data_IF_854292539426
#
_entry.id   IF_854292539426
#
_cell.length_a   1.000
_cell.length_b   1.000
_cell.length_c   1.000
_cell.angle_alpha   90.00
_cell.angle_beta   90.00
_cell.angle_gamma   90.00
#
_symmetry.space_group_name_H-M   'P 1'
#
loop_
_entity.id
_entity.type
_entity.pdbx_description
1 polymer ?
#
# COMPACT_ATOMS: atom_id res chain seq x y z
N UNK A 1 8.29 -15.99 12.23
CA UNK A 1 7.61 -15.09 11.00
C UNK A 1 6.79 -13.94 11.77
N UNK A 2 6.64 -12.81 10.51
CA UNK A 2 5.69 -11.87 11.10
C UNK A 2 4.59 -11.70 10.25
N UNK A 3 3.80 -11.06 11.25
CA UNK A 3 2.27 -10.86 10.73
C UNK A 3 1.99 -9.72 10.20
N UNK A 4 1.32 -9.09 8.62
CA UNK A 4 1.74 -8.19 8.33
C UNK A 4 0.38 -7.61 7.96
N UNK A 5 0.12 -6.75 7.61
CA UNK A 5 -1.19 -5.74 6.98
C UNK A 5 -0.45 -5.18 6.17
N UNK A 6 -0.33 -5.55 4.32
CA UNK A 6 0.32 -5.17 3.50
C UNK A 6 -1.26 -4.30 2.64
N UNK A 7 -0.90 -3.08 2.71
CA UNK A 7 -1.57 -1.94 2.11
C UNK A 7 -1.50 -1.57 0.75
N UNK A 8 -2.43 -1.09 0.13
CA UNK A 8 -2.71 -0.19 -0.85
C UNK A 8 -2.37 1.46 -0.28
N UNK A 9 -1.79 2.33 -1.06
CA UNK A 9 -1.70 3.81 -0.33
C UNK A 9 -2.71 4.50 -0.75
N UNK A 10 -3.30 5.06 -2.64
CA UNK A 10 -4.07 5.43 -2.76
C UNK A 10 -5.52 5.01 -2.54
N UNK A 11 -6.64 5.41 -1.66
CA UNK A 11 -8.17 5.20 -1.41
C UNK A 11 -7.96 4.67 -0.40
N UNK A 12 -6.90 3.81 0.17
CA UNK A 12 -6.39 3.45 1.51
C UNK A 12 -5.91 3.85 2.81
N UNK A 13 -4.70 4.28 2.35
CA UNK A 13 -4.27 5.39 3.61
C UNK A 13 -4.28 6.75 3.26
N UNK A 14 -4.80 6.62 2.18
CA UNK A 14 -5.05 8.82 1.71
C UNK A 14 -6.32 8.53 1.11
N UNK A 15 -6.61 9.83 0.83
CA UNK A 15 -7.90 10.24 -0.21
C UNK A 15 -7.26 9.98 -1.49
N UNK A 16 -8.23 9.18 -2.28
CA UNK A 16 -7.83 9.20 -3.73
C UNK A 16 -7.48 10.82 -4.32
N UNK A 17 -6.81 11.72 -5.00
CA UNK A 17 -7.18 12.64 -5.80
C UNK A 17 -6.19 13.22 -6.93
N UNK A 18 -6.39 11.74 -8.26
CA UNK A 18 -6.27 11.71 -9.57
C UNK A 18 -4.52 11.83 -9.55
N UNK A 19 -3.63 10.68 -8.97
CA UNK A 19 -2.22 10.79 -9.55
C UNK A 19 -1.43 11.88 -8.24
N UNK A 20 -1.94 11.67 -7.41
CA UNK A 20 -1.48 12.54 -6.00
C UNK A 20 -0.02 12.45 -5.78
N UNK A 21 0.96 13.43 -6.11
CA UNK A 21 2.37 12.96 -5.63
C UNK A 21 2.88 14.34 -4.74
N UNK A 22 2.08 15.45 -4.37
CA UNK A 22 2.32 16.69 -3.69
C UNK A 22 2.27 16.40 -2.45
N UNK A 23 3.24 16.88 -1.48
CA UNK A 23 3.00 16.98 0.30
C UNK A 23 1.37 17.19 0.47
N UNK A 24 1.27 18.64 -0.49
CA UNK A 24 0.19 19.77 0.55
C UNK A 24 -0.96 19.33 -0.51
N UNK A 25 -1.19 18.42 -0.66
CA UNK A 25 -2.48 17.58 -1.40
C UNK A 25 -2.96 16.16 -0.76
N UNK A 26 -1.79 15.56 0.31
CA UNK A 26 -2.24 14.59 1.16
C UNK A 26 -3.23 14.80 2.16
N UNK A 27 -3.68 13.67 2.40
CA UNK A 27 -5.10 13.94 3.65
C UNK A 27 -5.22 12.44 3.70
N UNK A 28 -4.92 11.79 4.80
CA UNK A 28 -5.26 10.69 5.49
C UNK A 28 -7.03 9.98 5.66
N UNK A 29 -6.92 9.06 4.73
CA UNK A 29 -8.44 8.81 4.93
C UNK A 29 -9.01 9.08 6.40
N UNK A 30 -10.39 9.02 6.98
CA UNK A 30 -10.68 8.55 8.31
C UNK A 30 -10.59 7.38 8.66
N UNK A 31 -10.26 7.89 9.43
CA UNK A 31 -10.07 6.31 10.14
C UNK A 31 -8.75 5.78 10.39
N UNK A 32 -8.00 6.35 9.98
CA UNK A 32 -6.69 4.84 9.44
C UNK A 32 -5.74 5.54 10.27
N UNK A 33 -5.48 6.10 10.77
CA UNK A 33 -4.13 6.60 12.31
C UNK A 33 -4.96 5.80 13.30
N UNK A 34 -5.93 5.64 13.67
CA UNK A 34 -6.00 4.76 14.43
C UNK A 34 -6.47 3.13 14.74
N UNK A 35 -7.38 3.46 13.83
CA UNK A 35 -6.59 1.40 13.10
C UNK A 35 -5.58 1.05 12.55
N UNK A 36 -4.49 1.83 12.49
CA UNK A 36 -3.06 1.53 12.06
C UNK A 36 -2.37 1.50 13.51
N UNK A 37 -2.65 2.25 14.82
CA UNK A 37 -2.40 1.95 16.03
C UNK A 37 -3.10 0.89 16.56
N UNK A 38 -4.24 0.37 16.64
CA UNK A 38 -4.58 -0.79 17.24
C UNK A 38 -4.01 -2.07 16.65
N UNK A 39 -3.76 -2.10 15.34
CA UNK A 39 -3.64 -3.27 14.29
C UNK A 39 -1.98 -3.32 15.07
N UNK A 40 -1.19 -2.41 15.57
CA UNK A 40 0.52 -1.86 15.76
C UNK A 40 0.40 -2.66 16.90
N UNK A 41 -0.76 -2.59 18.11
CA UNK A 41 -0.56 -2.90 19.50
C UNK A 41 -1.10 -4.53 19.34
N UNK A 42 -1.52 -4.99 18.18
CA UNK A 42 -1.67 -5.83 18.20
C UNK A 42 -0.72 -7.01 17.38
N UNK A 43 0.23 -6.43 17.38
CA UNK A 43 1.58 -6.84 16.79
C UNK A 43 1.47 -7.27 14.75
N UNK A 44 1.09 -6.49 14.56
CA UNK A 44 1.41 -6.85 12.70
C UNK A 44 2.10 -5.52 12.34
N UNK A 45 2.77 -5.99 11.85
CA UNK A 45 4.04 -4.72 10.97
C UNK A 45 3.21 -4.62 9.84
N UNK A 46 3.39 -3.78 9.14
CA UNK A 46 2.96 -2.68 7.92
C UNK A 46 3.93 -2.47 6.69
N UNK A 47 3.42 -3.12 5.62
CA UNK A 47 4.15 -2.53 4.67
C UNK A 47 3.26 -2.12 3.58
N UNK A 48 3.97 -1.02 2.22
CA UNK A 48 2.89 -0.60 1.48
C UNK A 48 3.49 -1.14 0.00
N UNK A 49 2.14 -1.30 -0.62
CA UNK A 49 2.59 -1.91 -2.58
C UNK A 49 1.51 -0.78 -3.06
N UNK A 50 1.82 -0.15 -4.27
CA UNK A 50 1.35 0.44 -4.51
C UNK A 50 1.53 0.99 -6.10
N UNK A 51 0.65 0.89 -7.28
CA UNK A 51 0.58 0.83 -8.38
C UNK A 51 1.08 2.68 -8.43
N UNK A 52 1.73 2.58 -9.17
CA UNK A 52 2.15 4.07 -9.29
C UNK A 52 2.33 5.10 -10.66
N UNK A 53 0.87 4.70 -11.90
CA UNK A 53 1.75 4.61 -13.18
C UNK A 53 1.73 6.29 -13.48
N UNK A 54 1.28 7.07 -12.92
CA UNK A 54 1.79 8.58 -12.87
C UNK A 54 2.70 8.68 -13.49
N UNK A 55 3.86 8.21 -12.64
CA UNK A 55 5.31 7.81 -13.12
C UNK A 55 5.84 7.24 -15.24
N UNK A 56 4.83 6.60 -14.66
CA UNK A 56 4.87 5.89 -16.57
C UNK A 56 4.18 7.27 -17.63
N UNK A 57 3.65 7.92 -16.92
CA UNK A 57 2.68 8.45 -17.85
C UNK A 57 3.19 10.11 -17.89
N UNK A 58 4.36 10.35 -17.20
CA UNK A 58 5.00 11.38 -17.25
C UNK A 58 4.88 13.10 -16.05
N UNK A 59 3.54 12.38 -15.23
CA UNK A 59 2.69 13.40 -14.25
C UNK A 59 3.52 13.93 -13.16
N UNK A 60 4.78 13.01 -12.50
CA UNK A 60 5.63 13.39 -11.70
C UNK A 60 6.87 11.91 -11.85
N UNK A 61 7.92 12.64 -10.99
CA UNK A 61 8.80 11.54 -11.04
C UNK A 61 9.00 10.42 -9.68
N UNK A 62 10.17 9.69 -9.91
CA UNK A 62 10.41 8.67 -8.73
C UNK A 62 11.06 9.25 -7.46
N UNK A 63 11.76 10.28 -7.56
CA UNK A 63 11.62 11.30 -6.21
C UNK A 63 10.88 12.35 -5.89
N UNK A 64 9.70 12.61 -6.43
CA UNK A 64 8.39 12.81 -6.16
C UNK A 64 7.67 12.01 -5.13
N UNK A 65 7.81 11.11 -5.63
CA UNK A 65 6.99 9.86 -4.87
C UNK A 65 7.61 9.60 -3.55
N UNK A 66 8.89 9.24 -3.68
CA UNK A 66 9.57 9.30 -2.55
C UNK A 66 9.46 10.21 -1.13
N UNK A 67 9.33 11.80 -1.86
CA UNK A 67 9.39 12.61 -0.76
C UNK A 67 7.93 12.74 -0.40
N UNK A 68 7.00 12.38 -1.11
CA UNK A 68 5.65 12.09 -0.53
C UNK A 68 5.35 10.87 0.96
N UNK A 69 6.23 9.84 0.28
CA UNK A 69 6.13 8.29 0.81
C UNK A 69 6.90 8.78 2.23
N UNK A 70 8.22 9.61 2.49
CA UNK A 70 8.57 10.03 3.71
C UNK A 70 7.88 10.50 4.14
N UNK A 71 6.91 11.65 3.92
CA UNK A 71 6.43 12.38 4.45
C UNK A 71 5.25 11.51 5.70
N UNK A 72 4.85 10.69 4.56
CA UNK A 72 3.95 9.99 4.89
C UNK A 72 4.20 9.24 6.54
N UNK A 73 5.52 8.86 6.07
CA UNK A 73 6.35 8.00 7.72
C UNK A 73 6.26 8.71 8.55
N UNK A 74 7.33 9.91 8.20
CA UNK A 74 7.40 10.46 9.30
C UNK A 74 6.21 11.47 10.19
N UNK A 75 4.74 11.22 9.41
CA UNK A 75 3.71 11.84 10.03
C UNK A 75 3.29 10.69 10.97
N UNK A 76 3.41 9.54 10.40
CA UNK A 76 2.85 7.89 11.17
C UNK A 76 4.01 7.61 12.09
N UNK A 77 5.04 7.88 12.32
CA UNK A 77 6.41 7.78 13.67
C UNK A 77 5.79 8.50 14.69
N UNK A 78 5.31 9.41 14.24
CA UNK A 78 4.57 10.97 15.32
C UNK A 78 3.90 9.85 16.53
N UNK A 79 2.57 9.15 15.71
CA UNK A 79 1.81 8.54 16.32
C UNK A 79 1.92 7.18 16.53
N UNK A 80 3.63 6.74 16.57
CA UNK A 80 4.20 5.64 16.79
C UNK A 80 3.62 4.43 15.99
N UNK A 81 3.32 4.25 14.67
CA UNK A 81 3.32 3.50 13.74
C UNK A 81 4.22 3.83 12.57
N UNK A 82 5.35 2.24 12.73
CA UNK A 82 6.36 2.13 11.49
C UNK A 82 5.82 1.64 10.61
N UNK A 83 6.09 2.38 9.21
CA UNK A 83 5.77 1.56 7.68
C UNK A 83 7.28 0.57 7.64
N UNK A 84 7.21 -0.23 7.14
CA UNK A 84 8.46 -1.08 6.89
C UNK A 84 9.28 -0.54 6.14
N UNK A 85 8.18 -0.49 4.88
CA UNK A 85 8.77 -0.23 3.67
C UNK A 85 7.29 0.18 2.46
N UNK A 86 7.82 0.80 1.65
CA UNK A 86 6.99 1.53 0.87
C UNK A 86 7.50 1.09 -0.89
N UNK A 87 6.87 -0.42 -1.21
CA UNK A 87 6.87 -0.48 -2.82
C UNK A 87 6.08 -0.25 -3.60
N UNK A 88 6.50 0.28 -4.60
CA UNK A 88 5.75 0.81 -5.92
C UNK A 88 6.17 0.30 -7.22
N UNK A 89 4.81 0.33 -7.94
CA UNK A 89 5.54 -0.23 -9.40
C UNK A 89 5.02 1.01 -10.06
N UNK A 90 6.24 1.75 -11.01
CA UNK A 90 6.26 2.91 -11.75
C UNK A 90 6.21 2.76 -13.18
N UNK A 91 5.27 1.36 -13.69
CA UNK A 91 5.17 0.85 -14.92
C UNK A 91 3.77 0.89 -15.08
N UNK A 92 3.74 1.02 -16.65
CA UNK A 92 2.22 0.69 -17.35
C UNK A 92 2.65 0.42 -18.67
N UNK A 93 1.72 -0.88 -19.34
CA UNK A 93 2.36 -1.52 -20.31
C UNK A 93 2.00 -0.73 -21.86
N UNK A 94 1.09 -0.32 -21.37
CA UNK A 94 0.25 0.65 -22.92
C UNK A 94 1.02 2.25 -22.89
N UNK A 95 0.59 2.62 -21.38
CA UNK A 95 0.25 4.30 -20.85
C UNK A 95 1.19 5.18 -20.66
N UNK A 96 2.27 4.08 -20.16
CA UNK A 96 3.67 4.88 -20.32
C UNK A 96 5.02 5.72 -21.18
N UNK A 97 6.03 6.16 -20.77
CA UNK A 97 6.60 6.98 -21.68
C UNK A 97 8.18 6.39 -21.42
N UNK A 98 9.03 6.03 -22.32
CA UNK A 98 10.44 5.48 -22.69
C UNK A 98 10.48 4.18 -21.50
N UNK A 99 11.28 4.32 -20.40
CA UNK A 99 11.69 3.05 -19.57
C UNK A 99 10.61 2.28 -18.88
N UNK A 100 9.26 3.34 -18.74
CA UNK A 100 8.47 3.31 -17.63
C UNK A 100 7.14 2.25 -18.66
N UNK A 101 7.42 2.23 -20.00
CA UNK A 101 6.07 1.42 -20.54
C UNK A 101 7.07 0.10 -20.75
N UNK A 102 6.17 -0.55 -20.17
CA UNK A 102 6.56 -1.93 -20.12
C UNK A 102 5.76 -3.01 -19.28
N UNK A 103 5.70 -4.04 -19.18
CA UNK A 103 4.98 -5.47 -18.56
C UNK A 103 6.17 -5.53 -17.41
N UNK A 104 5.19 -5.76 -16.62
CA UNK A 104 6.58 -5.77 -14.78
C UNK A 104 5.65 -7.04 -13.89
N UNK A 105 6.34 -7.86 -13.39
CA UNK A 105 5.62 -8.23 -12.68
C UNK A 105 5.02 -7.82 -11.22
N UNK A 106 5.73 -6.25 -10.92
CA UNK A 106 5.31 -5.72 -10.08
C UNK A 106 3.79 -4.70 -10.01
N UNK A 107 3.23 -4.36 -11.49
CA UNK A 107 2.15 -3.88 -11.40
C UNK A 107 1.13 -4.82 -10.90
N UNK A 108 0.23 -4.77 -9.94
CA UNK A 108 -1.03 -5.26 -9.24
C UNK A 108 -2.25 -5.78 -10.93
N UNK A 109 -2.69 -6.25 -10.82
CA UNK A 109 -3.03 -7.92 -9.82
C UNK A 109 -1.65 -8.83 -9.51
N UNK A 110 -0.35 -8.64 -10.43
CA UNK A 110 0.95 -9.26 -10.88
C UNK A 110 1.07 -9.29 -9.28
N UNK A 111 1.40 -10.32 -8.43
CA UNK A 111 1.99 -10.17 -6.83
C UNK A 111 3.19 -9.97 -6.53
N UNK A 112 4.64 -9.48 -7.56
CA UNK A 112 5.71 -9.23 -7.71
C UNK A 112 5.72 -8.06 -6.33
N UNK A 113 5.33 -7.31 -6.03
CA UNK A 113 5.71 -6.28 -4.76
C UNK A 113 5.41 -7.17 -3.64
N UNK A 114 4.48 -7.72 -3.31
CA UNK A 114 3.81 -8.70 -2.42
C UNK A 114 4.73 -9.98 -1.88
N UNK A 115 5.28 -10.99 -2.63
CA UNK A 115 6.11 -11.34 -2.69
C UNK A 115 7.34 -10.92 -2.38
N UNK A 116 8.25 -9.96 -2.99
CA UNK A 116 9.11 -9.27 -2.44
C UNK A 116 9.02 -8.75 -1.01
N UNK A 117 8.17 -8.43 -0.57
CA UNK A 117 7.82 -7.58 0.70
C UNK A 117 7.52 -8.78 1.46
N UNK A 118 7.04 -10.27 1.55
CA UNK A 118 7.02 -11.46 2.32
C UNK A 118 8.44 -11.91 2.27
N UNK A 119 9.26 -12.17 1.18
CA UNK A 119 10.71 -12.37 1.84
C UNK A 119 11.42 -11.57 2.40
N UNK A 120 11.31 -10.41 2.28
CA UNK A 120 12.19 -9.39 2.59
C UNK A 120 11.85 -8.85 4.16
N UNK A 121 10.79 -9.29 4.25
CA UNK A 121 10.25 -9.15 5.85
C UNK A 121 9.61 -10.59 6.78
N UNK A 122 10.18 -11.77 6.36
CA UNK A 122 9.92 -13.00 6.72
C UNK A 122 8.34 -12.83 7.48
N UNK A 123 7.35 -12.43 6.35
CA UNK A 123 5.77 -12.29 6.38
C UNK A 123 5.19 -14.24 6.84
N UNK A 124 3.98 -13.87 7.06
CA UNK A 124 3.23 -15.38 7.42
C UNK A 124 2.01 -15.41 6.39
N UNK A 125 2.41 -15.70 5.73
CA UNK A 125 1.10 -15.70 4.71
C UNK A 125 -0.27 -15.86 5.27
N UNK A 126 -0.92 -17.08 5.95
CA UNK A 126 -1.57 -17.72 6.46
C UNK A 126 -2.12 -16.48 7.58
N UNK A 127 -1.44 -15.66 8.51
CA UNK A 127 -1.76 -14.67 9.66
C UNK A 127 -1.98 -13.11 8.84
N UNK A 128 -1.52 -12.51 7.46
CA UNK A 128 -1.20 -11.90 7.16
C UNK A 128 -2.29 -11.35 5.96
N UNK A 129 -2.68 -9.54 5.58
CA UNK A 129 -4.03 -9.11 5.14
C UNK A 129 -3.33 -8.56 3.94
N UNK A 130 -4.00 -8.82 2.95
CA UNK A 130 -3.70 -7.52 1.43
C UNK A 130 -5.08 -6.57 1.45
N UNK A 131 -4.60 -5.46 2.07
CA UNK A 131 -5.90 -3.96 2.06
C UNK A 131 -5.73 -3.35 1.01
N UNK A 132 -6.64 -3.10 0.10
CA UNK A 132 -6.88 -2.20 -0.51
C UNK A 132 -8.80 -2.00 -0.91
N UNK A 133 -8.63 -0.45 -1.66
CA UNK A 133 -9.82 -0.29 -2.48
C UNK A 133 -10.18 -0.94 -3.87
N UNK A 134 -9.40 -1.24 -4.70
CA UNK A 134 -9.49 -2.11 -6.15
C UNK A 134 -9.39 -3.36 -5.88
N UNK A 135 -10.20 -4.38 -6.90
CA UNK A 135 -10.44 -5.27 -7.64
C UNK A 135 -8.43 -6.42 -7.68
N UNK A 136 -7.91 -5.21 -8.43
CA UNK A 136 -6.19 -5.22 -8.42
C UNK A 136 -5.81 -5.93 -7.32
N UNK A 137 -5.46 -5.27 -6.24
CA UNK A 137 -5.39 -5.39 -4.73
C UNK A 137 -6.08 -6.48 -4.20
N UNK A 138 -7.33 -6.77 -4.26
CA UNK A 138 -7.49 -8.44 -3.84
C UNK A 138 -7.19 -9.41 -4.80
N UNK A 139 -7.38 -9.34 -5.99
CA UNK A 139 -6.62 -10.29 -6.91
C UNK A 139 -4.91 -10.17 -6.73
N UNK A 140 -3.88 -9.20 -6.47
CA UNK A 140 -2.76 -9.55 -5.69
C UNK A 140 -2.66 -10.48 -4.72
N UNK A 141 -3.63 -9.78 -3.82
CA UNK A 141 -3.46 -10.83 -2.17
C UNK A 141 -3.73 -11.83 -2.82
N UNK A 142 -5.04 -12.54 -3.20
CA UNK A 142 -4.53 -13.84 -4.02
C UNK A 142 -3.34 -14.66 -4.32
N UNK A 143 -3.23 -13.90 -5.24
CA UNK A 143 -1.90 -14.41 -6.37
C UNK A 143 -1.11 -14.72 -5.06
N UNK A 144 -0.63 -13.86 -3.79
CA UNK A 144 0.56 -14.22 -3.19
C UNK A 144 -0.17 -14.57 -2.18
N UNK A 145 -1.47 -15.16 -1.93
CA UNK A 145 -1.62 -16.38 -0.90
C UNK A 145 -1.78 -15.68 0.47
N UNK A 146 -2.08 -14.79 0.45
CA UNK A 146 -2.21 -13.77 1.75
C UNK A 146 -3.97 -13.41 1.84
N UNK A 147 -4.12 -13.23 3.01
CA UNK A 147 -6.27 -13.11 3.24
C UNK A 147 -6.22 -11.81 2.41
N UNK A 148 -6.92 -11.64 1.48
CA UNK A 148 -7.40 -10.26 0.56
C UNK A 148 -8.45 -9.49 1.18
N UNK A 149 -8.59 -8.42 1.72
CA UNK A 149 -9.61 -7.69 1.90
C UNK A 149 -9.83 -6.39 1.22
N UNK A 150 -11.10 -6.37 0.45
CA UNK A 150 -11.53 -4.93 -0.67
C UNK A 150 -12.50 -3.81 0.53
N UNK A 151 -11.92 -3.17 1.00
CA UNK A 151 -12.63 -2.05 1.68
C UNK A 151 -12.83 -1.31 1.36
N UNK A 152 -14.49 -0.55 2.07
CA UNK A 152 -14.21 1.08 2.09
C UNK A 152 -14.22 1.47 3.32
N UNK A 153 -12.92 2.88 3.48
CA UNK A 153 -12.93 3.44 5.28
C UNK A 153 -14.47 4.19 5.48
N UNK A 154 -14.21 3.80 6.66
CA UNK A 154 -13.54 3.69 7.35
C UNK A 154 -13.85 2.18 7.80
N UNK A 155 -15.15 1.17 7.37
CA UNK A 155 -15.64 0.17 7.46
C UNK A 155 -14.73 -0.80 7.79
N UNK A 156 -13.31 -0.96 7.13
CA UNK A 156 -12.65 -2.03 7.00
C UNK A 156 -11.45 -1.87 8.95
N UNK A 157 -11.21 -1.07 9.25
CA UNK A 157 -11.03 -0.85 10.49
C UNK A 157 -11.38 -1.39 11.54
N UNK A 158 -12.99 -0.58 11.34
CA UNK A 158 -13.87 -1.67 12.38
C UNK A 158 -13.93 -2.89 12.46
N UNK A 159 -13.91 -3.78 10.81
CA UNK A 159 -13.77 -5.43 10.85
C UNK A 159 -12.92 -5.77 12.09
N UNK A 160 -11.42 -5.10 11.99
CA UNK A 160 -10.05 -5.65 12.42
C UNK A 160 -10.86 -5.26 13.89
N UNK A 161 -10.93 -4.53 14.55
CA UNK A 161 -11.29 -4.31 15.58
C UNK A 161 -12.18 -5.37 15.88
N UNK A 162 -13.11 -5.91 15.66
CA UNK A 162 -14.31 -7.14 15.44
C UNK A 162 -13.99 -8.60 15.42
N UNK A 163 -12.79 -8.56 14.80
CA UNK A 163 -11.89 -9.73 14.93
C UNK A 163 -10.68 -9.97 16.68
N UNK A 164 -10.39 -9.27 16.75
CA UNK A 164 -9.03 -8.27 17.53
C UNK A 164 -9.89 -9.28 18.96
#
# INVERSE_FOLDING_TARGET
MNKAIILDRDGTINVEKDYLHKIEDFEFEEGVVEGLKILSNLGYIFVVVTNQSGIARGYYTEEDLIKLNNHISDILEKDGIRIEKFYYCPHHPEKGVGKYKVECECRKPNPGMLEEAIREFNIDREKSFMVGDNISDVEAGINARVTPILCQIPQMYGIFLLES
#
